data_IF_373872900482
#
_entry.id   IF_373872900482
#
_cell.length_a   1.000
_cell.length_b   1.000
_cell.length_c   1.000
_cell.angle_alpha   90.00
_cell.angle_beta   90.00
_cell.angle_gamma   90.00
#
_symmetry.space_group_name_H-M   'P 1'
#
loop_
_entity.id
_entity.type
_entity.pdbx_description
1 polymer ?
#
# COMPACT_ATOMS: atom_id res chain seq x y z
N UNK A 1 -1.37 47.62 19.80
CA UNK A 1 -0.81 46.76 19.40
C UNK A 1 -2.25 45.29 19.56
N UNK A 2 -2.66 44.67 18.13
CA UNK A 2 -3.57 43.75 18.27
C UNK A 2 -2.21 42.70 18.80
N UNK A 3 -3.20 42.06 19.75
CA UNK A 3 -2.46 40.18 20.49
C UNK A 3 -2.70 39.36 18.85
N UNK A 4 -1.47 38.97 18.35
CA UNK A 4 -1.87 38.10 17.32
C UNK A 4 -2.49 36.77 17.64
N UNK A 5 -3.51 36.76 16.82
CA UNK A 5 -4.37 35.16 17.03
C UNK A 5 -4.12 34.19 16.97
N UNK A 6 -3.37 33.43 18.16
CA UNK A 6 -3.18 32.17 18.46
C UNK A 6 -4.21 30.89 18.51
N UNK A 7 -5.05 31.17 18.46
CA UNK A 7 -5.90 29.97 18.59
C UNK A 7 -7.55 30.27 17.77
N UNK A 8 -7.50 29.60 16.67
CA UNK A 8 -8.54 30.02 15.69
C UNK A 8 -9.86 28.92 16.10
N UNK A 9 -11.17 29.19 16.51
CA UNK A 9 -12.14 28.06 16.63
C UNK A 9 -12.89 28.56 15.75
N UNK A 10 -14.07 27.42 14.97
CA UNK A 10 -14.96 27.39 14.10
C UNK A 10 -15.73 26.38 14.81
N UNK A 11 -17.04 27.11 14.84
CA UNK A 11 -18.39 26.25 14.83
C UNK A 11 -19.38 26.51 14.19
N UNK A 12 -20.45 25.52 13.90
CA UNK A 12 -21.81 25.63 13.50
C UNK A 12 -21.83 24.58 12.14
N UNK A 13 -22.68 24.75 11.38
CA UNK A 13 -23.62 23.20 10.57
C UNK A 13 -23.29 23.71 8.89
N UNK A 14 -22.81 25.01 9.02
CA UNK A 14 -22.02 25.30 7.13
C UNK A 14 -20.85 24.79 6.90
N UNK A 15 -20.27 24.90 5.70
CA UNK A 15 -19.15 24.35 5.04
C UNK A 15 -18.26 25.92 5.47
N UNK A 16 -16.67 24.78 6.10
CA UNK A 16 -16.02 26.14 6.44
C UNK A 16 -14.52 25.81 5.04
N UNK A 17 -14.13 27.06 5.13
CA UNK A 17 -12.72 27.01 4.23
C UNK A 17 -12.00 28.21 4.52
N UNK A 18 -10.60 27.84 4.98
CA UNK A 18 -9.89 28.70 5.71
C UNK A 18 -8.84 28.92 4.38
N UNK A 19 -9.69 30.13 3.89
CA UNK A 19 -8.48 30.48 2.49
C UNK A 19 -6.82 30.75 2.68
N UNK A 20 -6.49 31.19 3.87
CA UNK A 20 -5.34 31.48 4.07
C UNK A 20 -4.61 30.23 4.72
N UNK A 21 -3.50 29.62 4.49
CA UNK A 21 -3.02 28.37 5.26
C UNK A 21 -2.78 29.05 6.59
N UNK A 22 -3.21 28.17 7.79
CA UNK A 22 -2.81 28.47 8.70
C UNK A 22 -0.77 27.98 8.90
N UNK A 23 -0.63 29.05 9.96
CA UNK A 23 0.86 29.26 9.88
C UNK A 23 1.78 29.97 9.46
N UNK A 24 0.90 30.61 8.15
CA UNK A 24 1.55 31.40 6.80
C UNK A 24 1.14 32.78 7.31
N UNK A 25 1.80 33.99 6.64
CA UNK A 25 1.12 35.13 6.59
C UNK A 25 0.57 35.59 7.63
N UNK A 26 -0.76 35.60 7.27
CA UNK A 26 -1.87 36.47 8.38
C UNK A 26 -2.02 35.55 9.61
N UNK A 27 -1.88 33.80 9.22
CA UNK A 27 -2.60 33.02 10.37
C UNK A 27 -0.90 32.61 11.13
N UNK A 28 0.20 33.22 11.10
CA UNK A 28 1.07 33.19 11.20
C UNK A 28 1.55 32.73 12.60
N UNK A 29 1.17 33.50 13.68
CA UNK A 29 0.85 32.95 15.32
C UNK A 29 -0.53 32.18 15.43
N UNK A 30 -0.73 31.14 14.81
CA UNK A 30 -1.66 30.18 15.21
C UNK A 30 -0.94 29.16 15.41
N UNK A 31 -1.29 28.76 16.18
CA UNK A 31 -0.87 27.64 16.79
C UNK A 31 -1.86 26.59 17.34
N UNK A 32 -2.66 26.46 17.56
CA UNK A 32 -4.40 25.62 17.48
C UNK A 32 -5.37 26.18 16.66
N UNK A 33 -5.65 24.75 16.02
CA UNK A 33 -6.82 25.50 15.42
C UNK A 33 -8.22 24.12 15.70
N UNK A 34 -9.31 24.85 16.32
CA UNK A 34 -9.90 24.37 16.83
C UNK A 34 -11.76 24.27 15.97
N UNK A 35 -11.87 23.29 15.27
CA UNK A 35 -13.03 22.82 14.53
C UNK A 35 -14.09 21.76 15.30
N UNK A 36 -13.40 21.06 16.33
CA UNK A 36 -14.36 19.87 16.99
C UNK A 36 -15.70 20.44 17.22
N UNK A 37 -16.26 21.17 17.04
CA UNK A 37 -17.92 21.85 16.96
C UNK A 37 -18.55 22.13 15.69
N UNK A 38 -17.75 21.93 15.09
CA UNK A 38 -18.28 22.10 13.57
C UNK A 38 -19.24 20.71 12.75
N UNK A 39 -20.03 20.79 12.70
CA UNK A 39 -21.23 20.06 11.92
C UNK A 39 -21.32 20.12 10.60
N UNK A 40 -20.57 20.86 9.79
CA UNK A 40 -20.48 20.67 8.86
C UNK A 40 -19.08 20.78 8.09
N UNK A 41 -18.34 20.50 6.65
CA UNK A 41 -17.29 20.31 6.43
C UNK A 41 -16.54 21.35 6.56
N UNK A 42 -14.77 21.01 6.97
CA UNK A 42 -13.81 21.95 7.36
C UNK A 42 -12.76 21.68 6.09
N UNK A 43 -12.60 22.70 5.61
CA UNK A 43 -11.16 22.43 4.48
C UNK A 43 -10.16 23.44 5.05
N UNK A 44 -9.14 23.31 5.34
CA UNK A 44 -7.94 23.88 5.75
C UNK A 44 -7.25 23.23 5.03
N UNK A 45 -5.70 24.15 4.95
CA UNK A 45 -4.32 24.03 5.00
C UNK A 45 -3.59 24.30 5.78
N UNK A 46 -2.40 23.60 6.35
CA UNK A 46 -1.53 24.19 7.70
C UNK A 46 -0.55 23.99 7.06
N UNK A 47 0.58 25.27 7.08
CA UNK A 47 1.92 25.63 6.34
C UNK A 47 2.55 26.72 7.53
N UNK A 48 4.00 26.50 8.03
CA UNK A 48 4.40 26.88 9.01
C UNK A 48 4.87 26.44 9.94
N UNK A 49 5.43 26.29 10.77
CA UNK A 49 6.39 25.84 11.92
C UNK A 49 5.79 25.96 13.28
N UNK A 50 5.06 26.58 13.94
CA UNK A 50 4.72 26.66 14.81
C UNK A 50 3.14 26.15 15.37
N UNK A 51 2.66 24.99 14.48
CA UNK A 51 0.96 24.72 14.60
C UNK A 51 1.12 23.32 15.85
N UNK A 52 0.54 23.36 16.45
CA UNK A 52 0.55 22.68 17.60
C UNK A 52 -0.34 21.15 17.74
N UNK A 53 -1.39 21.82 17.38
CA UNK A 53 -2.88 21.08 17.55
C UNK A 53 -4.30 21.20 16.63
N UNK A 54 -5.11 20.81 15.63
CA UNK A 54 -5.87 20.88 14.86
C UNK A 54 -6.41 19.75 15.24
N UNK A 55 -7.87 20.66 15.10
CA UNK A 55 -9.13 19.39 15.25
C UNK A 55 -10.37 19.81 14.15
N UNK A 56 -10.43 18.97 13.33
CA UNK A 56 -11.59 18.93 12.90
C UNK A 56 -13.20 18.38 13.13
N UNK A 57 -14.20 18.36 12.59
CA UNK A 57 -15.63 18.40 12.94
C UNK A 57 -15.51 17.17 12.96
N UNK A 58 -17.13 16.68 12.61
CA UNK A 58 -17.80 15.26 12.70
C UNK A 58 -18.12 15.02 10.66
N UNK A 59 -17.77 16.07 10.10
CA UNK A 59 -18.39 15.72 8.85
C UNK A 59 -17.32 15.59 7.52
N UNK A 60 -17.04 14.81 6.75
CA UNK A 60 -15.74 14.93 5.98
C UNK A 60 -15.41 16.15 5.58
N UNK A 61 -14.63 15.94 6.04
CA UNK A 61 -13.03 17.29 6.21
C UNK A 61 -12.06 17.01 5.36
N UNK A 62 -11.20 18.03 5.17
CA UNK A 62 -10.00 18.00 4.10
C UNK A 62 -8.93 19.01 5.26
N UNK A 63 -8.20 18.08 5.16
CA UNK A 63 -6.98 18.70 5.88
C UNK A 63 -5.63 18.76 4.94
N UNK A 64 -4.50 19.66 4.68
CA UNK A 64 -3.52 19.60 3.81
C UNK A 64 -2.20 20.14 5.11
N UNK A 65 -1.80 19.26 5.15
CA UNK A 65 -0.77 19.35 5.75
C UNK A 65 0.85 19.69 5.01
N UNK A 66 1.02 21.29 4.98
CA UNK A 66 2.36 21.65 4.08
C UNK A 66 3.44 21.59 4.85
N UNK A 67 3.32 21.97 6.10
CA UNK A 67 4.79 22.26 7.15
C UNK A 67 4.63 21.31 7.95
N UNK A 68 6.30 21.33 8.11
CA UNK A 68 6.62 20.26 9.49
C UNK A 68 6.55 21.27 10.74
N UNK A 69 5.50 20.17 11.54
CA UNK A 69 5.43 20.79 12.66
C UNK A 69 5.92 19.42 14.08
N UNK A 70 7.07 19.60 14.48
CA UNK A 70 8.02 18.79 15.50
C UNK A 70 6.92 17.76 16.33
N UNK A 71 5.80 18.28 16.82
CA UNK A 71 5.03 17.73 17.97
C UNK A 71 3.62 18.17 17.48
N UNK A 72 3.11 18.19 16.75
CA UNK A 72 1.88 18.34 16.48
C UNK A 72 0.79 17.33 16.48
N UNK A 73 -0.32 17.64 17.01
CA UNK A 73 -1.32 16.50 16.89
C UNK A 73 -2.76 16.72 15.77
N UNK A 74 -3.09 16.08 14.68
CA UNK A 74 -4.12 16.27 14.05
C UNK A 74 -4.99 15.48 14.03
N UNK A 75 -6.40 15.81 14.60
CA UNK A 75 -7.31 14.75 14.86
C UNK A 75 -8.39 15.43 13.59
N UNK A 76 -8.82 14.69 12.74
CA UNK A 76 -10.34 14.86 12.36
C UNK A 76 -12.06 14.45 12.29
N UNK A 77 -11.21 12.98 13.59
CA UNK A 77 -12.57 13.29 14.51
C UNK A 77 -13.62 12.36 13.60
N UNK A 78 -14.67 12.44 12.88
CA UNK A 78 -15.55 11.82 12.29
C UNK A 78 -16.14 12.31 10.88
N UNK A 79 -16.40 10.94 9.97
CA UNK A 79 -16.61 11.54 9.24
C UNK A 79 -15.92 11.11 8.02
N UNK A 80 -16.15 10.97 6.40
CA UNK A 80 -15.02 10.41 5.72
C UNK A 80 -13.93 11.61 5.06
N UNK A 81 -12.72 11.45 5.62
CA UNK A 81 -11.86 12.45 5.81
C UNK A 81 -10.63 12.43 4.34
N UNK A 82 -10.54 13.18 4.31
CA UNK A 82 -9.07 13.35 3.40
C UNK A 82 -7.89 14.22 4.31
N UNK A 83 -6.59 13.82 4.00
CA UNK A 83 -5.77 14.20 4.52
C UNK A 83 -4.39 14.13 3.74
N UNK A 84 -3.87 15.11 3.48
CA UNK A 84 -2.79 15.34 2.27
C UNK A 84 -1.51 15.40 3.05
N UNK A 85 -0.65 15.02 2.60
CA UNK A 85 0.52 15.14 4.09
C UNK A 85 1.65 15.53 2.98
N UNK A 86 2.38 16.62 2.69
CA UNK A 86 3.25 17.25 1.94
C UNK A 86 4.66 17.07 2.93
N UNK A 87 4.52 17.41 4.53
CA UNK A 87 5.67 17.52 4.99
C UNK A 87 5.05 17.00 6.52
N UNK A 88 5.61 16.32 7.81
CA UNK A 88 5.19 16.07 8.40
C UNK A 88 6.17 15.80 9.97
N UNK A 89 5.98 16.58 10.87
CA UNK A 89 6.56 16.69 11.46
C UNK A 89 7.66 15.41 12.48
N UNK A 90 8.73 15.27 13.15
CA UNK A 90 9.61 14.38 13.88
C UNK A 90 8.68 12.89 14.46
N UNK A 91 7.85 14.21 15.36
CA UNK A 91 7.14 13.40 16.60
C UNK A 91 5.35 13.89 16.16
N UNK A 92 5.07 13.89 15.15
CA UNK A 92 3.54 14.55 14.53
C UNK A 92 2.96 13.27 15.03
N UNK A 93 1.40 13.07 14.94
CA UNK A 93 0.52 12.66 15.11
C UNK A 93 -0.48 12.89 14.49
N UNK A 94 -1.18 12.00 13.47
CA UNK A 94 -2.57 12.05 12.77
C UNK A 94 -3.37 10.95 13.47
N UNK A 95 -4.57 11.40 13.73
CA UNK A 95 -5.95 10.52 13.85
C UNK A 95 -6.64 10.82 13.23
N UNK A 96 -7.37 9.98 12.26
CA UNK A 96 -8.73 10.12 11.46
C UNK A 96 -9.94 10.09 12.05
N UNK A 97 -9.68 8.88 13.01
CA UNK A 97 -10.95 8.90 13.57
C UNK A 97 -11.99 7.65 13.10
N UNK A 98 -13.17 7.99 13.14
CA UNK A 98 -14.32 7.28 12.16
C UNK A 98 -14.56 7.80 11.03
N UNK A 99 -14.70 6.90 10.33
CA UNK A 99 -15.45 6.67 8.93
C UNK A 99 -14.36 6.42 8.04
N UNK A 100 -14.93 6.50 6.86
CA UNK A 100 -13.91 5.76 5.84
C UNK A 100 -12.91 6.77 5.46
N UNK A 101 -11.86 6.96 6.10
CA UNK A 101 -10.86 8.29 5.14
C UNK A 101 -9.94 7.81 4.27
N UNK A 102 -9.16 9.19 3.70
CA UNK A 102 -8.60 8.66 2.85
C UNK A 102 -6.90 9.67 3.08
N UNK A 103 -5.65 8.77 3.01
CA UNK A 103 -4.52 9.57 3.77
C UNK A 103 -3.59 9.33 2.60
N UNK A 104 -2.97 10.65 2.12
CA UNK A 104 -2.16 10.73 1.18
C UNK A 104 -0.86 11.37 1.41
N UNK A 105 0.21 10.43 1.92
CA UNK A 105 1.51 10.66 2.05
C UNK A 105 2.69 10.86 1.13
N UNK A 106 3.17 11.89 0.78
CA UNK A 106 3.76 12.46 0.18
C UNK A 106 5.49 12.63 0.34
N UNK A 107 5.42 12.55 1.38
CA UNK A 107 6.94 12.86 2.40
C UNK A 107 7.32 11.42 3.08
N UNK A 108 8.51 11.07 2.91
CA UNK A 108 8.99 9.95 3.78
C UNK A 108 9.24 10.19 4.87
N UNK A 109 8.64 9.39 5.99
CA UNK A 109 8.64 9.52 7.30
C UNK A 109 10.55 9.00 8.04
N UNK A 110 10.70 10.10 9.07
CA UNK A 110 12.43 9.41 9.32
C UNK A 110 12.14 9.10 10.67
N UNK A 111 11.37 9.45 11.23
CA UNK A 111 11.04 8.33 12.88
C UNK A 111 10.07 7.72 13.26
N UNK A 112 10.40 6.68 13.77
CA UNK A 112 9.37 5.67 14.94
C UNK A 112 8.34 6.51 15.84
N UNK A 113 8.07 7.79 16.01
CA UNK A 113 7.68 8.82 17.05
C UNK A 113 6.59 8.88 16.45
N UNK A 114 6.63 8.94 14.48
CA UNK A 114 5.85 9.79 13.83
C UNK A 114 4.47 8.34 13.50
N UNK A 115 3.20 9.09 13.97
CA UNK A 115 2.03 8.13 14.27
C UNK A 115 1.18 9.04 13.03
N UNK A 116 0.51 7.45 12.09
CA UNK A 116 -0.62 7.64 11.40
C UNK A 116 -1.58 6.77 12.21
N UNK A 117 -2.87 7.43 12.07
CA UNK A 117 -3.53 6.24 13.20
C UNK A 117 -4.84 6.68 12.43
N UNK A 118 -5.62 5.42 11.17
CA UNK A 118 -6.74 5.49 10.44
C UNK A 118 -8.69 5.84 11.41
N UNK A 119 -8.10 5.02 12.80
CA UNK A 119 -9.11 5.13 13.17
C UNK A 119 -10.04 3.79 12.80
N UNK A 120 -11.51 4.43 13.36
CA UNK A 120 -12.87 3.33 13.06
C UNK A 120 -13.18 2.92 11.73
N UNK A 121 -13.16 2.35 10.84
CA UNK A 121 -13.84 2.11 9.71
C UNK A 121 -13.13 1.62 8.78
N UNK A 122 -12.68 2.23 7.39
CA UNK A 122 -12.41 1.26 6.35
C UNK A 122 -11.27 2.15 5.71
N UNK A 123 -10.06 2.28 5.88
CA UNK A 123 -9.38 3.56 6.22
C UNK A 123 -8.36 3.57 5.25
N UNK A 124 -7.82 4.39 3.82
CA UNK A 124 -7.27 3.74 2.60
C UNK A 124 -5.60 4.97 3.19
N UNK A 125 -4.19 4.41 2.99
CA UNK A 125 -2.77 5.17 2.66
C UNK A 125 -2.84 5.03 1.59
N UNK A 126 -2.57 6.25 0.61
CA UNK A 126 -1.70 6.38 -0.62
C UNK A 126 -0.48 7.21 -0.62
N UNK A 127 0.35 5.94 -0.72
CA UNK A 127 1.70 6.64 -0.63
C UNK A 127 2.59 6.72 -2.17
N UNK A 128 3.75 7.82 -2.67
CA UNK A 128 4.25 8.63 -3.21
C UNK A 128 5.92 8.14 -3.08
N UNK A 129 6.17 7.79 -2.12
CA UNK A 129 7.54 7.72 -1.37
C UNK A 129 7.24 6.37 -0.78
N UNK A 130 8.89 6.19 -0.29
CA UNK A 130 9.70 5.05 0.18
C UNK A 130 8.85 4.99 1.90
N UNK A 131 8.41 3.80 2.52
CA UNK A 131 7.90 3.93 3.58
C UNK A 131 8.83 2.78 4.50
N UNK A 132 9.85 3.43 5.02
CA UNK A 132 11.15 2.81 6.23
C UNK A 132 10.93 3.18 7.52
N UNK A 133 10.17 3.90 8.12
CA UNK A 133 9.90 4.61 9.38
C UNK A 133 8.40 4.78 9.52
N UNK A 134 8.06 5.12 10.79
CA UNK A 134 6.66 5.66 11.12
C UNK A 134 6.32 4.55 11.78
N UNK A 135 4.58 4.69 12.22
CA UNK A 135 3.68 3.85 13.04
C UNK A 135 2.27 3.95 12.60
N UNK A 136 1.70 3.28 11.73
CA UNK A 136 0.75 3.01 10.98
C UNK A 136 -0.29 1.90 11.21
N UNK A 137 -1.39 2.55 12.24
CA UNK A 137 -2.47 1.95 12.97
C UNK A 137 -3.84 1.91 12.23
N UNK A 138 -4.42 1.12 12.35
CA UNK A 138 -5.97 0.73 11.52
C UNK A 138 -6.27 1.36 10.17
N UNK A 139 -5.09 1.23 9.37
CA UNK A 139 -5.19 0.94 8.12
C UNK A 139 -5.55 -0.09 7.27
N UNK A 140 -6.55 -0.22 6.76
CA UNK A 140 -6.83 -1.81 5.97
C UNK A 140 -6.35 -1.75 4.42
N UNK A 141 -6.08 -0.63 3.61
CA UNK A 141 -5.94 -0.43 2.13
C UNK A 141 -4.35 -0.09 2.20
N UNK A 142 -3.70 -0.16 1.75
CA UNK A 142 -2.24 0.59 1.32
C UNK A 142 -2.61 0.45 -0.27
N UNK A 143 -2.35 1.41 -0.71
CA UNK A 143 -2.43 2.27 -2.23
C UNK A 143 -0.54 2.31 -2.65
N UNK A 144 0.49 2.07 -3.15
CA UNK A 144 1.36 2.20 -3.41
C UNK A 144 1.13 2.74 -5.23
N UNK A 145 1.75 4.06 -5.33
CA UNK A 145 1.74 5.11 -6.15
C UNK A 145 2.88 4.88 -7.07
N UNK A 146 3.17 5.80 -7.99
CA UNK A 146 4.38 5.90 -8.61
C UNK A 146 5.49 6.34 -8.56
N UNK A 147 6.26 6.86 -6.76
CA UNK A 147 7.61 7.55 -6.33
C UNK A 147 7.73 6.10 -5.74
N UNK A 148 6.94 5.77 -5.13
CA UNK A 148 7.50 4.86 -3.69
C UNK A 148 8.25 3.46 -4.87
N UNK A 149 9.62 2.91 -3.97
CA UNK A 149 10.02 1.85 -4.92
C UNK A 149 10.53 0.87 -3.33
N UNK A 150 9.97 1.00 -2.24
CA UNK A 150 10.65 -0.07 -1.19
C UNK A 150 9.02 0.20 -0.10
N UNK A 151 8.62 -0.48 0.95
CA UNK A 151 7.57 -0.38 1.44
C UNK A 151 7.74 -1.40 2.71
N UNK A 152 7.93 -1.08 3.53
CA UNK A 152 8.19 -2.03 4.86
C UNK A 152 6.90 -2.10 5.36
N UNK A 153 6.40 -3.54 5.48
CA UNK A 153 5.04 -3.84 5.87
C UNK A 153 4.88 -4.28 7.47
N UNK A 154 6.35 -4.32 8.14
CA UNK A 154 6.00 -4.61 9.57
C UNK A 154 5.55 -2.92 10.28
N UNK A 155 5.95 -2.00 9.47
CA UNK A 155 4.98 -1.00 10.02
C UNK A 155 3.80 -0.72 10.21
N UNK A 156 2.99 -1.69 9.64
CA UNK A 156 1.91 -1.82 9.44
C UNK A 156 1.31 -2.31 10.74
N UNK A 157 -0.04 -2.69 11.66
CA UNK A 157 -0.73 -3.38 12.36
C UNK A 157 -1.38 -4.37 11.53
N UNK A 158 -2.35 -5.03 12.33
CA UNK A 158 -2.93 -6.24 12.12
C UNK A 158 -3.84 -5.93 11.28
N UNK A 159 -4.54 -4.93 10.97
CA UNK A 159 -5.39 -4.76 10.03
C UNK A 159 -5.36 -4.27 8.71
N UNK A 160 -3.87 -3.96 8.34
CA UNK A 160 -3.47 -4.17 6.86
C UNK A 160 -4.00 -5.81 6.10
N UNK A 161 -5.00 -5.06 5.48
CA UNK A 161 -5.69 -6.52 4.81
C UNK A 161 -4.71 -6.35 2.79
N UNK A 162 -5.50 -5.17 2.53
CA UNK A 162 -5.07 -5.35 1.20
C UNK A 162 -4.04 -4.00 0.90
N UNK A 163 -2.95 -4.78 -0.46
CA UNK A 163 -1.62 -3.85 -0.78
C UNK A 163 -1.95 -3.83 -2.05
N UNK A 164 -2.59 -2.59 -2.43
CA UNK A 164 -2.34 -2.21 -3.93
C UNK A 164 -1.22 -1.79 -4.76
N UNK A 165 -1.00 -2.32 -5.36
CA UNK A 165 0.29 -2.06 -6.19
C UNK A 165 0.24 -1.44 -7.60
N UNK A 166 -0.10 0.02 -7.69
CA UNK A 166 -0.40 0.89 -8.84
C UNK A 166 0.60 1.69 -9.79
N UNK A 167 1.65 1.13 -9.70
CA UNK A 167 2.34 1.14 -10.50
C UNK A 167 3.10 0.26 -11.55
N UNK A 168 3.58 0.33 -12.10
CA UNK A 168 4.48 -0.55 -13.55
C UNK A 168 5.87 -0.99 -12.78
N UNK A 169 6.46 0.90 -11.76
CA UNK A 169 7.76 0.60 -11.66
C UNK A 169 7.85 -0.78 -10.41
N UNK A 170 9.19 -0.92 -10.33
CA UNK A 170 9.28 -1.85 -9.48
C UNK A 170 8.92 -1.25 -7.82
N UNK A 171 9.10 -2.21 -7.01
CA UNK A 171 8.29 -2.31 -5.97
C UNK A 171 8.63 -3.08 -4.82
N UNK A 172 9.65 -2.85 -3.37
CA UNK A 172 10.20 -4.14 -2.65
C UNK A 172 9.41 -3.80 -1.64
N UNK A 173 8.84 -5.16 -1.75
CA UNK A 173 8.23 -5.44 -0.38
C UNK A 173 8.85 -6.03 1.17
N UNK A 174 9.09 -5.36 2.07
CA UNK A 174 9.39 -6.33 2.90
C UNK A 174 8.54 -6.54 4.50
N UNK A 175 8.51 -7.79 5.01
CA UNK A 175 7.50 -8.42 5.58
C UNK A 175 6.16 -8.59 5.28
N UNK A 176 6.20 -9.13 3.81
CA UNK A 176 4.86 -9.72 3.48
C UNK A 176 4.77 -10.76 4.57
N UNK A 177 3.20 -10.85 4.40
CA UNK A 177 2.67 -12.00 5.82
C UNK A 177 1.16 -12.75 4.64
N UNK A 178 0.90 -13.69 5.36
CA UNK A 178 -0.44 -14.16 4.80
C UNK A 178 -1.68 -13.63 4.78
N UNK A 179 -1.90 -12.63 5.60
CA UNK A 179 -2.74 -12.01 6.09
C UNK A 179 -3.19 -10.84 4.92
N UNK A 180 -1.62 -10.22 4.05
CA UNK A 180 -1.45 -9.54 2.83
C UNK A 180 -2.29 -9.87 1.36
N UNK A 181 -3.45 -9.07 1.05
CA UNK A 181 -3.75 -9.45 -0.13
C UNK A 181 -3.02 -8.02 -1.53
N UNK A 182 -2.04 -9.08 -2.25
CA UNK A 182 -1.34 -8.16 -3.25
C UNK A 182 -1.91 -7.67 -3.73
N UNK A 183 -2.79 -6.91 -4.58
CA UNK A 183 -3.41 -6.54 -5.65
C UNK A 183 -2.36 -5.71 -6.55
N UNK A 184 -2.32 -6.25 -8.06
CA UNK A 184 -1.36 -5.51 -9.08
C UNK A 184 -1.81 -5.16 -10.36
N UNK A 185 -1.65 -3.95 -10.79
CA UNK A 185 -1.50 -3.52 -11.84
C UNK A 185 -1.52 -4.38 -12.97
N UNK A 186 -1.68 -4.33 -14.43
CA UNK A 186 -0.99 -4.97 -15.23
C UNK A 186 0.38 -4.23 -15.61
N UNK A 187 1.29 -4.75 -15.83
CA UNK A 187 2.61 -4.83 -16.14
C UNK A 187 3.45 -4.55 -14.85
N UNK A 188 2.78 -4.78 -13.55
CA UNK A 188 3.70 -4.28 -12.07
C UNK A 188 4.39 -5.47 -12.16
N UNK A 189 5.66 -5.07 -11.61
CA UNK A 189 7.06 -5.55 -10.35
C UNK A 189 7.15 -5.99 -9.34
N UNK A 190 7.03 -6.60 -8.45
CA UNK A 190 7.18 -6.56 -7.23
C UNK A 190 8.51 -7.66 -6.87
N UNK A 191 9.36 -7.39 -5.78
CA UNK A 191 10.56 -7.55 -5.81
C UNK A 191 9.83 -8.41 -3.67
N UNK A 192 9.89 -9.14 -3.33
CA UNK A 192 9.69 -9.53 -2.26
C UNK A 192 11.37 -9.58 -1.95
N UNK A 193 11.52 -9.24 -0.36
CA UNK A 193 12.96 -8.69 0.18
C UNK A 193 12.56 -9.89 1.53
N UNK A 194 11.17 -9.92 2.06
CA UNK A 194 11.68 -10.66 3.35
C UNK A 194 9.63 -11.15 3.37
N UNK A 195 9.65 -11.91 4.00
CA UNK A 195 8.12 -12.49 4.81
C UNK A 195 8.52 -12.53 6.50
N UNK A 196 7.30 -12.27 6.85
CA UNK A 196 6.31 -12.90 8.11
C UNK A 196 6.24 -14.12 8.26
N UNK A 197 6.09 -14.74 6.93
CA UNK A 197 5.12 -16.53 6.87
C UNK A 197 5.90 -16.76 5.02
N UNK A 198 5.88 -17.83 4.78
CA UNK A 198 5.93 -18.86 4.02
C UNK A 198 5.44 -18.92 3.09
N UNK A 199 4.30 -17.94 3.22
CA UNK A 199 3.13 -17.78 1.92
C UNK A 199 3.07 -16.43 1.47
N UNK A 200 2.62 -16.50 0.33
CA UNK A 200 1.99 -14.65 -0.40
C UNK A 200 1.20 -15.15 -1.10
N UNK A 201 0.05 -13.99 -0.92
CA UNK A 201 -1.03 -13.96 -2.06
C UNK A 201 -0.63 -12.74 -3.14
N UNK A 202 -1.22 -12.99 -4.33
CA UNK A 202 -1.16 -11.97 -5.19
C UNK A 202 -2.48 -11.98 -6.40
N UNK A 203 -3.10 -10.80 -6.32
CA UNK A 203 -4.05 -10.57 -7.47
C UNK A 203 -3.70 -9.71 -8.35
N UNK A 204 -3.47 -10.36 -9.56
CA UNK A 204 -2.89 -9.65 -10.76
C UNK A 204 -4.06 -9.26 -11.78
N UNK A 205 -4.34 -8.11 -12.11
CA UNK A 205 -5.01 -7.67 -13.10
C UNK A 205 -4.47 -7.53 -14.60
N UNK A 206 -2.95 -8.52 -14.61
CA UNK A 206 -2.91 -8.86 -16.20
C UNK A 206 -0.90 -9.33 -16.20
N UNK A 207 -0.28 -8.99 -17.26
CA UNK A 207 1.05 -9.41 -16.70
C UNK A 207 1.46 -9.08 -15.19
N UNK A 208 2.08 -9.90 -14.67
CA UNK A 208 3.46 -9.46 -13.19
C UNK A 208 4.68 -9.90 -13.21
N UNK A 209 5.69 -9.33 -12.94
CA UNK A 209 6.87 -9.79 -12.53
C UNK A 209 7.03 -9.86 -10.89
N UNK A 210 7.45 -10.89 -10.78
CA UNK A 210 8.17 -11.17 -9.02
C UNK A 210 9.19 -11.56 -8.88
N UNK A 211 10.52 -10.23 -8.32
CA UNK A 211 11.42 -11.18 -8.09
C UNK A 211 11.70 -11.74 -6.58
N UNK A 212 11.33 -12.90 -6.40
CA UNK A 212 11.49 -13.56 -4.52
C UNK A 212 13.07 -13.37 -4.57
N UNK A 213 13.56 -13.13 -3.57
CA UNK A 213 14.88 -12.77 -2.81
C UNK A 213 14.94 -13.10 -1.68
N UNK A 214 13.91 -13.40 -0.90
CA UNK A 214 13.97 -13.17 0.52
C UNK A 214 14.49 -14.53 1.12
N UNK A 215 15.44 -14.24 1.96
CA UNK A 215 16.10 -14.81 2.77
C UNK A 215 16.08 -15.13 4.02
N UNK A 216 15.53 -14.02 4.88
CA UNK A 216 15.29 -14.32 6.13
C UNK A 216 13.49 -14.12 6.14
N UNK A 217 13.06 -15.25 6.83
CA UNK A 217 11.48 -16.11 7.09
C UNK A 217 11.80 -15.93 5.14
N UNK A 218 12.19 -16.87 4.53
CA UNK A 218 11.96 -16.99 2.93
C UNK A 218 10.60 -17.07 2.73
N UNK A 219 9.97 -16.57 1.64
CA UNK A 219 8.54 -16.75 0.98
C UNK A 219 8.64 -17.61 0.14
N UNK A 220 8.07 -18.88 0.53
CA UNK A 220 8.59 -20.11 -0.48
C UNK A 220 7.35 -20.48 -1.49
N UNK A 221 5.95 -20.22 -0.75
CA UNK A 221 4.51 -20.67 -1.87
C UNK A 221 3.81 -19.16 -2.14
N UNK A 222 3.75 -19.08 -3.39
CA UNK A 222 2.91 -18.20 -3.89
C UNK A 222 1.46 -18.67 -3.99
N UNK A 223 0.68 -17.51 -3.84
CA UNK A 223 -0.37 -18.19 -4.61
C UNK A 223 -0.90 -17.14 -5.21
N UNK A 224 -2.07 -17.19 -5.89
CA UNK A 224 -2.13 -16.44 -7.46
C UNK A 224 -3.49 -16.82 -8.17
N UNK A 225 -3.54 -15.40 -8.33
CA UNK A 225 -5.05 -14.97 -9.15
C UNK A 225 -4.98 -14.08 -10.03
N UNK A 226 -5.65 -14.09 -11.21
CA UNK A 226 -5.59 -13.06 -12.45
C UNK A 226 -6.86 -12.88 -12.64
N UNK A 227 -6.79 -11.62 -12.77
CA UNK A 227 -8.61 -10.98 -12.95
C UNK A 227 -8.51 -10.52 -14.42
N UNK A 228 -7.23 -10.30 -15.47
CA UNK A 228 -7.60 -9.76 -16.74
C UNK A 228 -8.50 -10.74 -17.32
N UNK A 229 -9.54 -10.08 -18.25
CA UNK A 229 -10.40 -10.86 -19.38
C UNK A 229 -9.08 -10.98 -20.74
N UNK A 230 -7.36 -10.99 -21.00
CA UNK A 230 -6.78 -11.16 -21.82
C UNK A 230 -5.82 -11.71 -20.94
N UNK A 231 -5.03 -12.76 -22.33
CA UNK A 231 -4.18 -13.81 -21.12
C UNK A 231 -2.95 -12.96 -20.45
N UNK A 232 -2.56 -13.37 -19.71
CA UNK A 232 -1.88 -13.06 -18.82
C UNK A 232 0.06 -13.76 -18.60
N UNK A 233 1.16 -13.11 -18.44
CA UNK A 233 1.91 -13.22 -17.74
C UNK A 233 2.60 -13.12 -16.64
N UNK A 234 3.29 -14.31 -15.67
CA UNK A 234 3.93 -14.51 -14.95
C UNK A 234 5.61 -14.53 -15.22
N UNK A 235 5.91 -13.74 -15.01
CA UNK A 235 7.57 -13.59 -15.08
C UNK A 235 8.47 -13.52 -13.31
N UNK A 236 8.59 -15.06 -13.22
CA UNK A 236 8.97 -15.18 -11.49
C UNK A 236 10.62 -15.24 -11.74
N UNK A 237 11.62 -14.59 -11.24
CA UNK A 237 12.98 -14.85 -11.19
C UNK A 237 12.66 -14.57 -9.68
N UNK A 238 14.64 -14.85 -9.02
CA UNK A 238 14.74 -15.61 -7.94
C UNK A 238 14.96 -16.44 -7.66
N UNK A 239 15.05 -16.94 -6.39
CA UNK A 239 15.28 -18.26 -5.49
C UNK A 239 14.65 -18.89 -4.45
N UNK A 240 14.06 -17.98 -3.79
CA UNK A 240 12.74 -18.43 -2.40
C UNK A 240 12.06 -19.35 -2.67
N UNK A 241 10.95 -18.71 -4.05
CA UNK A 241 9.81 -19.81 -4.33
C UNK A 241 10.28 -20.93 -4.62
N UNK A 242 9.46 -21.99 -4.14
CA UNK A 242 9.49 -23.59 -4.29
C UNK A 242 7.92 -23.87 -4.87
N UNK A 243 6.96 -23.24 -4.35
CA UNK A 243 5.67 -23.98 -5.19
C UNK A 243 4.70 -22.62 -5.52
N UNK A 244 4.25 -23.06 -6.43
CA UNK A 244 3.74 -21.91 -7.06
C UNK A 244 1.68 -22.40 -6.93
N UNK A 245 1.02 -21.76 -6.46
CA UNK A 245 -0.64 -22.10 -6.51
C UNK A 245 -1.13 -21.31 -7.44
N UNK A 246 -2.04 -21.49 -8.72
CA UNK A 246 -3.19 -20.56 -9.67
C UNK A 246 -4.36 -21.08 -9.25
N UNK A 247 -4.83 -20.05 -8.15
CA UNK A 247 -6.22 -20.32 -7.68
C UNK A 247 -6.95 -19.78 -8.67
N UNK A 248 -7.13 -18.83 -9.36
CA UNK A 248 -7.76 -18.35 -10.60
C UNK A 248 -7.51 -17.56 -11.77
N UNK A 249 -7.99 -17.85 -13.04
CA UNK A 249 -7.45 -17.03 -13.85
C UNK A 249 -8.74 -17.11 -15.01
N UNK A 250 -9.16 -15.37 -15.46
CA UNK A 250 -9.87 -15.37 -16.23
C UNK A 250 -9.95 -15.47 -17.73
N UNK A 251 -8.53 -15.64 -17.72
CA UNK A 251 -7.91 -16.28 -19.36
C UNK A 251 -6.66 -16.98 -19.32
N UNK A 252 -6.59 -16.77 -19.94
CA UNK A 252 -4.88 -17.74 -20.57
C UNK A 252 -3.72 -17.22 -19.72
N UNK A 253 -3.01 -18.15 -18.73
CA UNK A 253 -1.76 -17.71 -18.13
C UNK A 253 -0.63 -18.98 -18.44
N UNK A 254 0.37 -17.90 -18.52
CA UNK A 254 1.73 -18.24 -19.17
C UNK A 254 2.59 -17.76 -17.86
N UNK A 255 3.65 -19.20 -17.37
CA UNK A 255 4.29 -19.15 -16.41
C UNK A 255 5.72 -19.26 -16.79
N UNK A 256 6.69 -17.73 -16.63
CA UNK A 256 7.73 -17.76 -17.44
C UNK A 256 9.24 -17.54 -16.19
N UNK A 257 10.10 -17.06 -16.35
CA UNK A 257 11.39 -16.71 -16.19
C UNK A 257 12.31 -17.42 -15.65
N UNK A 258 13.39 -17.03 -14.61
CA UNK A 258 14.22 -18.18 -14.62
C UNK A 258 14.05 -19.05 -13.75
N UNK A 259 13.09 -18.69 -12.33
CA UNK A 259 12.52 -19.47 -11.29
C UNK A 259 11.57 -20.86 -12.01
N UNK A 260 11.39 -20.55 -13.04
CA UNK A 260 10.54 -21.59 -13.50
C UNK A 260 11.52 -22.18 -14.64
N UNK A 261 12.09 -21.89 -15.49
CA UNK A 261 13.07 -22.27 -16.74
C UNK A 261 14.64 -22.55 -16.53
N UNK A 262 14.51 -22.13 -15.17
CA UNK A 262 16.58 -22.54 -14.99
C UNK A 262 16.46 -24.08 -14.94
N UNK A 263 17.46 -24.68 -14.68
CA UNK A 263 17.95 -25.98 -14.30
C UNK A 263 18.12 -25.85 -12.88
N UNK A 264 18.69 -24.15 -12.55
CA UNK A 264 18.26 -24.13 -10.90
C UNK A 264 17.76 -23.53 -9.97
N UNK A 265 16.10 -23.73 -10.92
CA UNK A 265 15.13 -23.19 -10.22
C UNK A 265 14.97 -24.16 -8.91
N UNK A 266 14.43 -22.96 -7.93
CA UNK A 266 13.93 -23.19 -6.98
C UNK A 266 12.46 -24.11 -7.02
N UNK A 267 11.65 -23.63 -7.74
CA UNK A 267 10.41 -24.17 -7.97
C UNK A 267 10.10 -25.75 -8.37
N UNK A 268 9.98 -26.15 -7.64
CA UNK A 268 9.97 -28.05 -7.23
C UNK A 268 8.07 -28.15 -7.48
N UNK A 269 7.43 -27.43 -7.58
CA UNK A 269 5.58 -27.51 -7.51
C UNK A 269 4.97 -26.84 -7.88
N UNK A 270 3.81 -26.86 -8.85
CA UNK A 270 3.26 -25.71 -9.57
C UNK A 270 1.57 -26.75 -9.42
N UNK A 271 0.73 -26.04 -8.43
CA UNK A 271 -0.95 -26.53 -8.50
C UNK A 271 -1.43 -25.72 -9.15
N UNK A 272 -2.21 -26.00 -10.56
CA UNK A 272 -3.42 -25.21 -10.78
C UNK A 272 -4.65 -25.90 -11.04
N UNK A 273 -5.09 -26.76 -10.48
CA UNK A 273 -5.75 -27.59 -10.24
C UNK A 273 -7.43 -27.12 -10.23
N UNK A 274 -7.17 -25.91 -9.66
CA UNK A 274 -8.75 -25.06 -9.78
C UNK A 274 -8.64 -24.01 -11.40
N UNK A 275 -7.45 -24.48 -11.58
CA UNK A 275 -7.90 -23.78 -13.41
C UNK A 275 -8.93 -23.94 -14.34
N UNK A 276 -9.79 -22.86 -14.97
CA UNK A 276 -10.70 -23.69 -15.84
C UNK A 276 -10.19 -23.09 -17.76
N UNK A 277 -8.79 -22.46 -16.92
CA UNK A 277 -8.61 -21.57 -18.70
C UNK A 277 -7.10 -22.52 -18.97
N UNK A 278 -6.53 -21.91 -20.19
CA UNK A 278 -5.44 -22.35 -20.44
C UNK A 278 -4.21 -22.50 -19.62
N UNK A 279 -3.65 -22.90 -19.61
CA UNK A 279 -1.98 -22.60 -18.18
C UNK A 279 -0.97 -23.16 -20.00
N UNK A 280 0.31 -22.19 -19.77
CA UNK A 280 1.45 -22.48 -20.47
C UNK A 280 2.41 -22.68 -19.12
N UNK A 281 3.25 -23.44 -19.12
CA UNK A 281 4.57 -23.39 -18.10
C UNK A 281 5.52 -23.18 -19.15
N UNK A 282 6.63 -22.57 -18.95
CA UNK A 282 7.92 -22.42 -19.27
C UNK A 282 7.59 -21.95 -21.16
N UNK A 283 8.55 -22.07 -21.68
CA UNK A 283 8.66 -21.56 -22.97
C UNK A 283 9.10 -22.75 -23.93
N UNK A 284 9.07 -22.54 -25.22
CA UNK A 284 9.50 -23.47 -26.43
C UNK A 284 10.60 -24.11 -26.37
N UNK A 285 11.07 -25.39 -26.93
CA UNK A 285 12.51 -26.25 -26.51
C UNK A 285 13.77 -25.63 -26.15
N UNK A 286 14.26 -25.90 -25.09
CA UNK A 286 15.04 -25.36 -24.75
C UNK A 286 15.34 -24.42 -23.54
N UNK A 287 14.50 -23.94 -23.18
CA UNK A 287 14.17 -23.12 -21.99
C UNK A 287 12.21 -23.65 -21.00
N UNK A 288 12.28 -25.02 -21.03
CA UNK A 288 11.51 -25.48 -20.92
C UNK A 288 11.35 -25.47 -19.07
N UNK A 289 10.48 -26.20 -17.99
CA UNK A 289 10.48 -26.19 -16.78
C UNK A 289 11.43 -27.02 -15.98
N UNK A 290 12.30 -26.11 -15.52
CA UNK A 290 13.76 -26.88 -15.11
C UNK A 290 13.79 -27.81 -13.80
N UNK A 291 13.51 -27.69 -12.69
CA UNK A 291 13.43 -28.79 -11.47
C UNK A 291 12.31 -28.92 -10.89
N UNK A 292 11.31 -28.73 -12.07
CA UNK A 292 9.31 -28.59 -11.41
C UNK A 292 9.62 -30.29 -11.50
N UNK A 293 9.21 -30.86 -9.59
CA UNK A 293 8.87 -32.72 -9.93
C UNK A 293 7.38 -32.70 -10.23
N UNK A 294 7.09 -31.91 -10.04
CA UNK A 294 5.01 -31.75 -10.08
C UNK A 294 4.38 -30.53 -10.67
N UNK A 295 3.61 -30.84 -11.59
CA UNK A 295 2.57 -30.30 -11.80
C UNK A 295 1.13 -30.93 -12.02
N UNK A 296 0.26 -30.01 -11.12
CA UNK A 296 -1.29 -30.53 -11.12
C UNK A 296 -2.43 -29.48 -12.22
N UNK A 297 -2.34 -29.59 -13.44
CA UNK A 297 -3.24 -28.85 -14.21
C UNK A 297 -5.06 -29.03 -13.93
N UNK A 298 -5.49 -27.93 -14.29
CA UNK A 298 -6.91 -27.61 -14.12
C UNK A 298 -7.39 -28.43 -15.32
N UNK A 299 -8.97 -27.79 -15.96
CA UNK A 299 -9.45 -28.34 -16.99
C UNK A 299 -9.46 -27.28 -18.04
N UNK A 300 -8.25 -26.82 -18.23
CA UNK A 300 -7.91 -25.58 -19.51
C UNK A 300 -7.51 -26.95 -20.90
N UNK A 301 -7.27 -26.11 -21.86
CA UNK A 301 -5.96 -26.29 -22.89
C UNK A 301 -4.72 -26.15 -22.40
N UNK A 302 -4.07 -26.75 -21.46
CA UNK A 302 -2.91 -26.71 -21.42
C UNK A 302 -1.45 -26.97 -21.29
N UNK A 303 -0.65 -26.82 -21.19
CA UNK A 303 0.38 -26.85 -22.28
C UNK A 303 1.90 -26.59 -21.29
N UNK A 304 2.99 -27.73 -21.12
CA UNK A 304 4.19 -27.68 -20.07
C UNK A 304 5.54 -28.19 -21.21
N UNK A 305 6.20 -27.28 -21.45
CA UNK A 305 7.29 -27.34 -21.84
C UNK A 305 8.39 -27.69 -20.63
N UNK A 306 8.84 -29.07 -20.55
CA UNK A 306 9.45 -29.90 -20.30
C UNK A 306 10.84 -30.19 -20.38
N UNK A 307 11.91 -30.19 -19.52
CA UNK A 307 13.51 -30.54 -20.24
C UNK A 307 14.03 -31.99 -19.77
#
# INVERSE_FOLDING_TARGET
TATALTNLTVTGDGAITVNNDIGDSDLAAVTSFDGSAAGGPVNIAIDGTGVEDVDTGSAGDMVHIKGSHADATYDTNGGNDTVEIDDFGTSAVLNTGSGGDKIELDVELTSTNQQIDGGDGSDTLEVSVNVASGNFDNIETLEIGGGATAVDLELFDEELDTVEVETTSNVSLTKIGVSHDIETVNGATVTIVSGTSDQATFIAAGDLTIANSSTVTAVEDLDLSFTSNSASTLTLTGTATEKLVIENADAAVALTGAAITSAASAVTSIDATALTTALTVGAAAGSGAGNISAISLGSGNDTAYID
#
